data_IF_586648358995
#
_entry.id   IF_586648358995
#
_cell.length_a   1.000
_cell.length_b   1.000
_cell.length_c   1.000
_cell.angle_alpha   90.00
_cell.angle_beta   90.00
_cell.angle_gamma   90.00
#
_symmetry.space_group_name_H-M   'P 1'
#
loop_
_entity.id
_entity.type
_entity.pdbx_description
1 polymer ?
#
# COMPACT_ATOMS: atom_id res chain seq x y z
N UNK A 1 28.31 8.64 6.60
CA UNK A 1 27.66 7.97 5.97
C UNK A 1 27.15 6.49 5.91
N UNK A 2 28.49 5.45 6.45
CA UNK A 2 28.35 4.46 7.06
C UNK A 2 27.03 3.98 8.09
N UNK A 3 27.64 4.80 8.86
CA UNK A 3 26.40 4.90 10.13
C UNK A 3 24.98 5.15 9.96
N UNK A 4 24.51 5.37 9.01
CA UNK A 4 22.98 6.00 8.78
C UNK A 4 22.69 5.19 7.73
N UNK A 5 23.45 4.35 7.13
CA UNK A 5 23.26 3.50 6.07
C UNK A 5 22.90 1.74 6.71
N UNK A 6 23.65 1.82 7.47
CA UNK A 6 23.78 0.84 8.64
C UNK A 6 22.10 1.08 9.44
N UNK A 7 22.27 2.04 10.04
CA UNK A 7 21.02 2.47 11.00
C UNK A 7 19.46 2.18 10.17
N UNK A 8 19.51 2.23 8.71
CA UNK A 8 18.15 2.58 7.68
C UNK A 8 17.92 1.18 7.38
N UNK A 9 19.34 -0.14 7.45
CA UNK A 9 19.33 -1.72 7.03
C UNK A 9 18.25 -1.77 8.40
N UNK A 10 19.28 -1.87 9.79
CA UNK A 10 19.05 -1.99 10.98
C UNK A 10 17.43 -2.00 11.11
N UNK A 11 16.74 -0.64 10.74
CA UNK A 11 15.09 -0.82 10.56
C UNK A 11 14.49 -1.63 9.68
N UNK A 12 14.93 -1.71 8.63
CA UNK A 12 13.79 -2.92 7.53
C UNK A 12 13.99 -4.09 8.29
N UNK A 13 15.16 -5.01 8.89
CA UNK A 13 15.26 -6.00 9.43
C UNK A 13 14.56 -6.09 10.32
N UNK A 14 14.37 -4.80 11.04
CA UNK A 14 13.83 -4.88 12.36
C UNK A 14 12.04 -4.62 12.13
N UNK A 15 11.56 -4.09 10.93
CA UNK A 15 10.18 -4.41 10.39
C UNK A 15 9.74 -5.46 10.26
N UNK A 16 10.46 -6.10 9.21
CA UNK A 16 10.69 -7.43 8.84
C UNK A 16 10.22 -8.80 10.20
N UNK A 17 11.28 -8.55 10.94
CA UNK A 17 11.47 -9.42 12.16
C UNK A 17 9.95 -9.00 12.82
N UNK A 18 9.47 -7.87 12.89
CA UNK A 18 8.83 -7.45 14.04
C UNK A 18 7.16 -8.21 13.51
N UNK A 19 6.93 -7.56 12.11
CA UNK A 19 5.93 -8.40 11.28
C UNK A 19 5.89 -9.47 11.21
N UNK A 20 7.12 -10.62 11.01
CA UNK A 20 6.90 -12.36 10.95
C UNK A 20 6.68 -12.86 11.82
N UNK A 21 7.60 -12.20 13.33
CA UNK A 21 7.32 -12.70 14.53
C UNK A 21 6.00 -12.66 14.94
N UNK A 22 5.86 -11.61 15.11
CA UNK A 22 4.17 -10.69 15.50
C UNK A 22 2.80 -11.74 15.13
N UNK A 23 3.40 -11.52 13.77
CA UNK A 23 2.19 -13.00 13.06
C UNK A 23 2.19 -14.62 13.12
N UNK A 24 3.49 -14.78 13.69
CA UNK A 24 3.37 -16.54 14.63
C UNK A 24 3.33 -16.05 15.82
N UNK A 25 3.58 -15.51 16.10
CA UNK A 25 2.97 -14.99 17.53
C UNK A 25 1.43 -15.12 17.62
N UNK A 26 0.91 -14.35 16.85
CA UNK A 26 -0.69 -14.56 16.86
C UNK A 26 -1.32 -15.20 15.77
N UNK A 27 -0.83 -15.96 15.14
CA UNK A 27 -1.20 -17.39 14.52
C UNK A 27 -1.39 -18.41 15.71
N UNK A 28 -0.41 -18.45 16.43
CA UNK A 28 -0.57 -19.59 17.48
C UNK A 28 -0.73 -19.25 18.62
N UNK A 29 -1.26 -17.51 19.02
CA UNK A 29 -2.12 -17.46 19.90
C UNK A 29 -3.97 -17.79 19.77
N UNK A 30 -3.85 -17.21 18.37
CA UNK A 30 -5.47 -17.44 18.08
C UNK A 30 -5.87 -18.37 16.92
N UNK A 31 -5.51 -19.46 17.37
CA UNK A 31 -5.30 -20.58 15.96
C UNK A 31 -6.28 -21.08 16.38
N UNK A 32 -7.32 -21.31 17.19
CA UNK A 32 -9.21 -21.29 17.40
C UNK A 32 -9.73 -20.49 16.83
N UNK A 33 -9.34 -19.23 17.04
CA UNK A 33 -10.09 -17.99 16.52
C UNK A 33 -9.97 -17.39 15.45
N UNK A 34 -9.93 -17.36 14.50
CA UNK A 34 -9.35 -16.94 13.17
C UNK A 34 -9.94 -15.71 12.98
N UNK A 35 -11.00 -14.91 13.46
CA UNK A 35 -11.58 -13.70 13.40
C UNK A 35 -11.05 -12.83 13.94
N UNK A 36 -10.66 -13.35 15.34
CA UNK A 36 -9.96 -12.47 16.08
C UNK A 36 -8.31 -12.42 15.69
N UNK A 37 -7.41 -13.60 15.38
CA UNK A 37 -6.29 -13.41 14.54
C UNK A 37 -6.74 -12.61 13.13
N UNK A 38 -7.68 -12.12 12.32
CA UNK A 38 -7.63 -11.40 10.95
C UNK A 38 -7.98 -10.19 11.56
N UNK A 39 -8.23 -9.57 12.75
CA UNK A 39 -8.43 -8.29 13.30
C UNK A 39 -7.22 -8.05 14.39
N UNK A 40 -6.47 -8.85 14.86
CA UNK A 40 -4.87 -8.89 15.33
C UNK A 40 -3.95 -8.75 14.37
N UNK A 41 -4.02 -8.90 12.67
CA UNK A 41 -2.88 -9.33 11.91
C UNK A 41 -3.34 -7.81 11.45
N UNK A 42 -4.48 -7.12 10.86
CA UNK A 42 -4.19 -5.89 10.46
C UNK A 42 -3.65 -4.87 11.44
N UNK A 43 -3.76 -4.79 12.66
CA UNK A 43 -3.51 -3.83 13.82
C UNK A 43 -2.29 -4.43 13.68
N UNK A 44 -1.52 -5.13 13.67
CA UNK A 44 -0.28 -5.56 13.70
C UNK A 44 0.45 -4.56 12.68
N UNK A 45 -0.26 -5.01 11.44
CA UNK A 45 0.58 -3.93 10.14
C UNK A 45 -0.09 -2.63 9.94
N UNK A 46 -0.88 -2.17 10.57
CA UNK A 46 -1.41 -0.99 10.82
C UNK A 46 -0.37 -0.09 12.03
N UNK A 47 -0.05 -0.58 12.67
CA UNK A 47 0.90 0.40 14.10
C UNK A 47 2.07 -0.60 13.52
N UNK A 48 2.56 -1.17 12.68
CA UNK A 48 3.83 -1.47 12.09
C UNK A 48 4.50 -0.43 11.05
N UNK A 49 3.15 -0.10 10.51
CA UNK A 49 3.66 0.96 9.27
C UNK A 49 3.52 2.25 9.79
N UNK A 50 3.11 2.13 10.82
CA UNK A 50 2.80 4.27 11.69
C UNK A 50 3.77 3.83 12.39
N UNK A 51 4.46 2.90 13.00
CA UNK A 51 5.81 3.16 14.00
C UNK A 51 6.92 3.83 12.80
N UNK A 52 6.90 2.62 11.40
CA UNK A 52 7.69 2.87 10.34
C UNK A 52 7.21 4.17 10.15
N UNK A 53 6.39 5.34 9.51
CA UNK A 53 6.00 6.41 9.16
C UNK A 53 6.59 7.25 10.79
N UNK A 54 6.59 6.81 11.89
CA UNK A 54 7.18 7.74 12.78
C UNK A 54 9.09 7.45 12.56
N UNK A 55 9.49 6.54 12.51
CA UNK A 55 10.83 6.64 12.62
C UNK A 55 11.27 7.44 11.17
N UNK A 56 11.01 6.99 10.20
CA UNK A 56 11.43 7.50 9.00
C UNK A 56 11.10 9.31 8.92
N UNK A 57 10.31 9.16 9.70
CA UNK A 57 9.85 11.52 10.13
C UNK A 57 10.44 11.57 11.27
N UNK A 58 11.31 10.94 11.22
CA UNK A 58 12.27 11.41 12.97
C UNK A 58 11.53 11.26 14.34
N UNK A 59 10.48 10.88 14.19
CA UNK A 59 9.75 11.36 15.59
C UNK A 59 7.79 10.97 15.37
N UNK A 60 7.45 10.83 16.03
CA UNK A 60 5.53 11.28 16.29
C UNK A 60 5.40 12.41 16.65
N UNK A 61 5.34 13.31 15.27
CA UNK A 61 4.91 14.76 15.63
C UNK A 61 3.64 15.22 15.44
N UNK A 62 3.28 15.74 16.91
CA UNK A 62 1.42 16.04 16.99
C UNK A 62 1.53 17.62 17.93
N UNK A 63 0.52 18.42 16.85
CA UNK A 63 -0.19 17.93 15.50
C UNK A 63 0.98 17.76 14.14
N UNK A 64 0.56 16.89 13.08
CA UNK A 64 1.30 16.92 12.05
C UNK A 64 1.83 18.09 11.45
N UNK A 65 2.63 18.11 11.04
CA UNK A 65 3.41 19.06 10.38
C UNK A 65 3.24 19.10 8.98
N UNK A 66 3.28 18.11 8.02
CA UNK A 66 3.62 17.68 6.60
C UNK A 66 2.50 16.38 6.68
N UNK A 67 2.09 16.44 5.46
CA UNK A 67 1.48 15.43 4.68
C UNK A 67 1.78 14.33 4.86
N UNK A 68 3.00 13.83 4.91
CA UNK A 68 3.44 12.68 4.92
C UNK A 68 3.63 12.19 6.31
N UNK A 69 3.33 13.07 7.39
CA UNK A 69 3.18 12.70 8.85
C UNK A 69 1.68 11.85 9.27
N UNK A 70 0.68 12.55 8.34
CA UNK A 70 -0.51 12.24 8.46
C UNK A 70 -0.58 10.70 8.27
N UNK A 71 0.20 9.82 7.17
CA UNK A 71 -0.19 8.57 6.59
C UNK A 71 -0.23 7.55 8.24
N UNK A 72 0.91 7.65 9.34
CA UNK A 72 0.60 6.71 10.23
C UNK A 72 -0.56 7.03 11.04
N UNK A 73 -1.49 7.97 10.99
CA UNK A 73 -2.38 8.50 12.12
C UNK A 73 -3.44 8.03 11.14
N UNK A 74 -3.80 8.22 9.75
CA UNK A 74 -4.83 7.53 8.84
C UNK A 74 -4.74 5.97 8.80
N UNK A 75 -3.98 5.60 9.38
CA UNK A 75 -3.89 3.71 8.74
C UNK A 75 -4.20 3.41 10.49
N UNK A 76 -3.92 4.27 11.40
CA UNK A 76 -4.50 3.59 12.83
C UNK A 76 -5.48 4.16 12.97
N UNK A 77 -6.21 5.14 12.28
CA UNK A 77 -7.63 5.61 12.19
C UNK A 77 -8.60 4.30 11.40
N UNK A 78 -7.62 4.07 9.87
CA UNK A 78 -8.79 2.75 9.11
C UNK A 78 -8.45 1.47 10.02
N UNK A 79 -7.82 1.11 10.72
CA UNK A 79 -7.60 0.16 11.79
C UNK A 79 -8.79 0.12 12.97
N UNK A 80 -9.11 1.10 13.21
CA UNK A 80 -9.81 1.19 14.48
C UNK A 80 -11.20 1.60 13.68
N UNK A 81 -11.66 2.33 12.82
CA UNK A 81 -12.67 1.94 12.14
C UNK A 81 -13.18 0.60 11.53
N UNK A 82 -12.05 0.02 11.40
CA UNK A 82 -12.19 -1.05 10.47
C UNK A 82 -13.16 -2.57 11.47
N UNK A 83 -12.36 -1.94 12.74
CA UNK A 83 -12.47 -2.70 14.35
C UNK A 83 -13.98 -2.94 14.63
N UNK A 84 -15.19 -2.24 13.68
CA UNK A 84 -16.12 -2.17 13.67
C UNK A 84 -16.82 -3.02 13.29
N UNK A 85 -17.27 -4.37 13.32
CA UNK A 85 -17.12 -5.36 12.35
C UNK A 85 -19.13 -5.55 11.65
N UNK A 86 -19.24 -4.61 11.32
CA UNK A 86 -20.57 -4.64 10.53
C UNK A 86 -20.56 -4.29 9.04
N UNK A 87 -21.14 -5.20 7.90
CA UNK A 87 -21.02 -5.15 6.55
C UNK A 87 -20.96 -3.56 6.27
N UNK A 88 -21.55 -2.95 6.27
CA UNK A 88 -21.90 -1.82 5.66
C UNK A 88 -21.23 -0.49 6.57
N UNK A 89 -20.40 -0.72 7.79
CA UNK A 89 -19.41 -0.20 8.41
C UNK A 89 -18.40 -0.09 7.50
N UNK A 90 -18.07 -1.35 6.73
CA UNK A 90 -16.58 -1.51 6.44
C UNK A 90 -16.90 -0.69 5.13
N UNK A 91 -17.78 -0.28 4.14
CA UNK A 91 -17.34 -0.05 3.19
C UNK A 91 -17.30 1.59 3.29
N UNK A 92 -17.78 1.92 4.62
CA UNK A 92 -18.06 3.24 4.96
C UNK A 92 -16.67 3.75 5.42
N UNK A 93 -16.54 2.75 6.46
CA UNK A 93 -14.52 2.98 6.93
C UNK A 93 -13.55 2.72 5.81
N UNK A 94 -14.25 2.39 5.01
CA UNK A 94 -12.63 2.36 3.87
C UNK A 94 -12.68 3.98 3.08
N UNK A 95 -13.95 4.18 2.75
CA UNK A 95 -14.39 5.54 2.34
C UNK A 95 -13.84 6.74 3.12
N UNK A 96 -14.33 7.06 4.75
CA UNK A 96 -14.03 7.71 5.33
C UNK A 96 -12.13 7.98 5.22
N UNK A 97 -11.54 6.27 5.73
CA UNK A 97 -10.64 6.42 5.90
C UNK A 97 -8.88 7.20 4.64
N UNK A 98 -10.09 6.94 3.50
CA UNK A 98 -9.56 7.41 2.20
C UNK A 98 -9.71 8.84 1.47
N UNK A 99 -11.13 9.01 2.43
CA UNK A 99 -11.43 10.66 2.38
C UNK A 99 -10.37 11.34 2.85
N UNK A 100 -10.18 10.81 4.91
CA UNK A 100 -9.62 11.87 5.47
C UNK A 100 -8.13 11.98 4.69
N UNK A 101 -7.63 10.26 4.57
CA UNK A 101 -6.23 10.77 3.59
C UNK A 101 -5.70 11.43 2.54
N UNK A 102 -7.08 11.85 1.73
CA UNK A 102 -6.91 12.43 0.42
C UNK A 102 -6.44 14.11 1.27
N UNK A 103 -7.77 14.69 2.17
CA UNK A 103 -8.22 15.93 2.71
C UNK A 103 -6.71 16.22 3.46
N UNK A 104 -6.24 15.57 4.43
CA UNK A 104 -4.69 15.81 4.83
C UNK A 104 -3.74 15.62 3.91
N UNK A 105 -3.68 15.18 3.06
CA UNK A 105 -2.52 15.12 2.15
C UNK A 105 -3.28 16.28 1.04
N UNK A 106 -4.02 16.95 0.67
CA UNK A 106 -4.52 18.06 0.17
C UNK A 106 -4.32 19.54 0.97
N UNK A 107 -4.39 19.25 2.03
CA UNK A 107 -4.95 20.20 2.91
C UNK A 107 -3.82 21.36 3.14
N UNK A 108 -2.13 21.62 3.03
CA UNK A 108 -1.56 21.91 2.89
C UNK A 108 -1.31 22.73 1.58
N UNK A 109 -1.73 22.10 0.29
CA UNK A 109 -1.60 22.61 -0.57
C UNK A 109 -3.02 23.74 -0.70
N UNK A 110 -4.04 23.53 -0.23
CA UNK A 110 -5.14 24.33 -0.61
C UNK A 110 -4.92 25.97 0.13
N UNK A 111 -3.46 26.02 1.25
CA UNK A 111 -3.11 26.76 2.35
C UNK A 111 -2.34 27.31 0.67
N UNK A 112 -1.54 27.07 -0.11
CA UNK A 112 -0.84 27.52 -0.97
C UNK A 112 -1.09 27.92 -2.53
N UNK A 113 -2.54 27.92 -2.00
CA UNK A 113 -3.42 28.93 -3.54
C UNK A 113 -3.43 28.05 -4.70
N UNK A 114 -3.95 26.66 -4.10
CA UNK A 114 -4.57 25.78 -5.19
C UNK A 114 -6.26 26.22 -5.35
N UNK A 115 -6.92 26.32 -6.22
CA UNK A 115 -8.47 26.84 -6.41
C UNK A 115 -9.28 26.01 -6.46
N UNK A 116 -10.12 26.54 -5.29
CA UNK A 116 -11.09 24.94 -4.72
C UNK A 116 -11.71 23.63 -5.89
N UNK A 117 -11.92 24.28 -7.66
CA UNK A 117 -11.93 23.58 -8.39
C UNK A 117 -10.83 23.03 -8.52
N UNK A 118 -9.49 22.72 -8.11
CA UNK A 118 -8.25 21.77 -8.66
C UNK A 118 -8.54 21.03 -7.43
N UNK A 119 -8.91 21.20 -6.36
CA UNK A 119 -8.65 20.52 -4.87
C UNK A 119 -10.28 19.13 -5.10
N UNK A 120 -10.88 19.88 -5.40
CA UNK A 120 -12.44 18.85 -5.36
C UNK A 120 -12.25 18.08 -6.99
N UNK A 121 -11.68 18.38 -7.85
CA UNK A 121 -11.25 17.55 -8.64
C UNK A 121 -10.13 16.46 -8.55
N UNK A 122 -8.81 16.82 -7.51
CA UNK A 122 -7.94 16.02 -7.15
C UNK A 122 -8.97 15.25 -5.75
N UNK A 123 -9.39 15.46 -5.36
CA UNK A 123 -10.14 15.11 -4.09
C UNK A 123 -11.30 13.72 -4.82
N UNK A 124 -11.87 14.14 -5.96
CA UNK A 124 -12.99 13.24 -6.45
C UNK A 124 -12.05 11.84 -7.42
N UNK A 125 -11.26 12.20 -8.27
CA UNK A 125 -10.54 11.36 -9.39
C UNK A 125 -9.87 10.62 -7.74
N UNK A 126 -9.09 10.91 -6.90
CA UNK A 126 -8.63 10.41 -5.95
C UNK A 126 -9.18 9.17 -5.62
N UNK A 127 -10.64 9.67 -5.03
CA UNK A 127 -11.53 9.20 -4.11
C UNK A 127 -12.03 7.69 -5.08
N UNK A 128 -12.19 8.06 -6.41
CA UNK A 128 -12.85 7.03 -7.35
C UNK A 128 -11.94 5.84 -7.67
N UNK A 129 -10.81 6.45 -8.05
CA UNK A 129 -10.25 5.71 -8.28
C UNK A 129 -9.47 4.57 -6.85
N UNK A 130 -9.31 5.28 -5.93
CA UNK A 130 -9.17 4.29 -4.45
C UNK A 130 -10.14 3.09 -4.79
N UNK A 131 -11.26 3.79 -4.85
CA UNK A 131 -12.96 2.84 -4.80
C UNK A 131 -12.98 1.81 -5.83
N UNK A 132 -12.14 2.03 -7.08
CA UNK A 132 -12.23 1.01 -8.39
C UNK A 132 -10.88 0.07 -8.33
N UNK A 133 -9.61 0.70 -7.47
CA UNK A 133 -8.70 -0.76 -7.01
C UNK A 133 -9.29 -1.35 -6.08
N UNK A 134 -9.82 -0.79 -5.03
CA UNK A 134 -10.41 -1.67 -4.09
C UNK A 134 -11.26 -2.63 -4.34
N UNK A 135 -12.44 -2.01 -5.21
CA UNK A 135 -13.77 -3.34 -5.72
C UNK A 135 -13.12 -3.98 -6.35
N UNK A 136 -11.89 -4.33 -7.10
CA UNK A 136 -11.49 -5.01 -8.11
C UNK A 136 -10.53 -5.82 -7.11
N UNK A 137 -9.84 -5.40 -6.78
CA UNK A 137 -8.72 -6.24 -5.48
C UNK A 137 -9.59 -7.01 -4.66
N UNK A 138 -11.03 -6.49 -4.17
CA UNK A 138 -11.70 -7.40 -2.91
C UNK A 138 -12.19 -8.36 -3.40
N UNK A 139 -12.81 -8.05 -4.65
CA UNK A 139 -13.56 -9.91 -5.32
C UNK A 139 -12.62 -10.58 -5.15
N UNK A 140 -11.49 -10.52 -5.88
CA UNK A 140 -10.30 -11.68 -5.41
C UNK A 140 -9.61 -11.97 -4.67
N UNK A 141 -9.53 -11.03 -3.55
CA UNK A 141 -8.90 -11.57 -2.20
C UNK A 141 -10.12 -12.64 -1.88
N UNK A 142 -11.35 -12.44 -2.15
CA UNK A 142 -12.26 -13.67 -1.83
C UNK A 142 -12.03 -14.76 -1.98
N UNK A 143 -11.35 -14.77 -3.42
CA UNK A 143 -11.37 -16.22 -3.56
C UNK A 143 -9.60 -16.72 -3.69
N UNK A 144 -9.08 -16.11 -3.20
CA UNK A 144 -7.40 -16.36 -3.36
C UNK A 144 -6.64 -15.84 -2.10
N UNK A 145 -7.65 -15.85 -1.29
CA UNK A 145 -7.37 -15.78 0.19
C UNK A 145 -5.40 -15.80 1.05
N UNK A 146 -4.61 -16.23 0.58
CA UNK A 146 -3.27 -15.93 1.01
C UNK A 146 -2.62 -15.71 0.38
N UNK A 147 -2.69 -16.07 -1.45
CA UNK A 147 -1.66 -15.38 -2.28
C UNK A 147 -1.83 -13.93 -3.02
N UNK A 148 -2.62 -13.35 -2.33
CA UNK A 148 -3.32 -11.57 -2.85
C UNK A 148 -2.42 -10.96 -2.45
N UNK A 149 -1.62 -11.75 -0.75
CA UNK A 149 -0.54 -10.45 -0.59
C UNK A 149 0.55 -10.67 -1.10
N UNK A 150 1.29 -10.95 -1.59
CA UNK A 150 2.31 -11.17 -2.32
C UNK A 150 1.92 -10.04 -3.55
N UNK A 151 0.65 -9.98 -4.84
CA UNK A 151 0.69 -8.99 -5.36
C UNK A 151 0.25 -7.95 -4.85
N UNK A 152 0.17 -7.24 -3.17
CA UNK A 152 0.48 -6.13 -3.04
C UNK A 152 2.16 -5.68 -2.33
N UNK A 153 2.68 -6.63 -1.90
CA UNK A 153 4.51 -6.50 -2.00
C UNK A 153 4.82 -6.04 -2.87
N UNK A 154 4.74 -6.53 -3.96
CA UNK A 154 5.18 -6.34 -5.58
C UNK A 154 5.23 -4.86 -6.04
N UNK A 155 3.64 -4.28 -5.99
CA UNK A 155 4.17 -2.86 -6.07
C UNK A 155 4.35 -1.88 -4.98
N UNK A 156 4.74 -2.17 -3.94
CA UNK A 156 4.87 -1.46 -2.90
C UNK A 156 6.72 -1.31 -3.39
N UNK A 157 7.23 -2.46 -3.21
CA UNK A 157 8.34 -2.40 -3.95
C UNK A 157 8.83 -1.87 -5.58
N UNK A 158 8.21 -1.89 -6.10
CA UNK A 158 7.93 -0.88 -7.42
C UNK A 158 8.01 0.36 -7.09
N UNK A 159 7.29 0.72 -6.32
CA UNK A 159 6.96 2.14 -6.10
C UNK A 159 7.88 2.54 -5.24
N UNK A 160 8.59 1.82 -4.46
CA UNK A 160 9.91 2.00 -3.11
C UNK A 160 11.00 3.35 -4.65
N UNK A 161 11.20 2.06 -5.90
CA UNK A 161 12.30 2.68 -7.00
C UNK A 161 11.81 4.10 -7.79
N UNK A 162 10.48 3.87 -7.61
CA UNK A 162 9.91 5.25 -8.49
C UNK A 162 9.78 6.31 -7.39
N UNK A 163 9.62 6.12 -6.48
CA UNK A 163 9.69 7.59 -4.93
C UNK A 163 11.16 7.47 -5.07
N UNK A 164 11.75 6.93 -4.60
CA UNK A 164 13.26 7.03 -4.48
C UNK A 164 13.99 8.35 -5.74
N UNK A 165 13.56 7.75 -6.95
CA UNK A 165 14.14 8.70 -8.33
C UNK A 165 12.92 9.79 -8.47
N UNK A 166 12.24 10.13 -7.48
CA UNK A 166 10.72 11.27 -7.65
C UNK A 166 11.31 11.86 -6.61
N UNK A 167 12.62 11.64 -6.22
CA UNK A 167 13.36 12.55 -5.08
C UNK A 167 13.17 12.27 -3.74
N UNK A 168 11.96 11.68 -3.61
CA UNK A 168 11.50 11.28 -1.94
C UNK A 168 12.14 10.09 -1.33
N UNK A 169 13.63 10.24 -1.23
CA UNK A 169 14.41 8.95 -0.51
C UNK A 169 12.65 8.45 0.99
N UNK A 170 12.49 9.71 1.12
CA UNK A 170 11.79 9.43 2.73
C UNK A 170 10.86 7.83 2.33
N UNK A 171 9.78 8.70 1.21
CA UNK A 171 8.24 7.88 0.81
C UNK A 171 8.84 5.84 0.38
N UNK A 172 10.22 6.63 -0.06
CA UNK A 172 10.93 5.35 -0.85
C UNK A 172 11.17 4.10 0.14
N UNK A 173 11.85 4.85 1.19
CA UNK A 173 11.89 3.91 2.60
C UNK A 173 10.37 3.31 2.96
N UNK A 174 9.65 4.34 3.16
CA UNK A 174 8.15 3.86 3.89
C UNK A 174 7.76 2.56 2.67
N UNK A 175 7.65 3.03 1.78
CA UNK A 175 7.41 1.60 0.49
C UNK A 175 8.15 0.48 0.43
N UNK A 176 9.33 0.14 0.77
CA UNK A 176 10.47 -0.84 1.38
C UNK A 176 9.83 -1.17 2.13
N UNK A 177 9.61 -0.77 3.51
CA UNK A 177 9.35 -1.14 4.72
C UNK A 177 7.62 -1.73 4.38
N UNK A 178 7.14 -1.21 3.99
CA UNK A 178 5.76 -1.74 3.93
C UNK A 178 5.44 -3.15 3.01
N UNK A 179 6.44 -2.87 1.41
CA UNK A 179 6.50 -4.30 0.86
C UNK A 179 6.85 -5.45 2.10
N UNK A 180 8.36 -5.30 2.68
CA UNK A 180 8.85 -6.17 4.01
C UNK A 180 7.90 -6.83 4.59
N UNK A 181 7.07 -6.17 5.79
CA UNK A 181 5.84 -5.88 6.37
C UNK A 181 4.78 -6.62 5.75
N UNK A 182 4.51 -6.74 4.57
CA UNK A 182 3.52 -7.64 3.85
C UNK A 182 3.98 -8.91 3.51
N UNK A 183 5.29 -8.75 2.83
CA UNK A 183 5.69 -10.06 2.57
C UNK A 183 5.76 -11.09 3.35
N UNK A 184 6.77 -10.35 5.06
CA UNK A 184 7.16 -11.13 5.72
C UNK A 184 5.82 -11.54 6.75
N UNK A 185 4.63 -11.14 6.77
CA UNK A 185 3.21 -11.11 7.37
C UNK A 185 3.07 -12.73 6.61
N UNK A 186 3.13 -12.74 4.96
CA UNK A 186 2.50 -13.46 3.92
C UNK A 186 3.23 -15.15 4.60
N UNK A 187 4.59 -14.47 4.34
CA UNK A 187 5.39 -15.70 4.89
C UNK A 187 5.06 -16.80 6.06
N UNK A 188 4.73 -15.52 7.46
CA UNK A 188 4.57 -16.40 8.04
C UNK A 188 3.38 -17.24 8.73
N UNK A 189 2.24 -16.60 7.88
CA UNK A 189 0.79 -17.54 7.49
C UNK A 189 0.52 -18.37 6.76
N UNK A 190 0.21 -19.17 7.35
CA UNK A 190 0.30 -20.97 6.33
C UNK A 190 -1.33 -20.59 5.96
N UNK A 191 -2.39 -20.38 6.48
CA UNK A 191 -3.72 -20.45 6.12
C UNK A 191 -3.90 -18.87 5.75
N UNK A 192 -5.28 -19.12 5.31
CA UNK A 192 -6.13 -17.63 5.06
C UNK A 192 -6.03 -16.47 5.71
N UNK A 193 -5.73 -16.53 6.61
CA UNK A 193 -5.76 -15.26 7.99
C UNK A 193 -5.76 -13.68 7.89
N UNK A 194 -5.56 -13.63 6.84
CA UNK A 194 -4.78 -11.85 6.45
C UNK A 194 -5.83 -11.18 6.14
N UNK A 195 -7.25 -12.02 5.66
CA UNK A 195 -8.42 -11.12 5.98
C UNK A 195 -8.71 -9.49 5.01
N UNK A 196 -9.78 -9.32 4.28
CA UNK A 196 -9.83 -7.99 3.90
C UNK A 196 -9.12 -7.13 4.57
N UNK A 197 -9.19 -6.83 5.83
CA UNK A 197 -8.71 -5.59 6.60
C UNK A 197 -6.99 -5.11 6.51
N UNK A 198 -6.22 -6.61 6.56
CA UNK A 198 -4.85 -6.21 5.94
C UNK A 198 -5.00 -5.96 4.32
N UNK A 199 -5.79 -6.37 3.55
CA UNK A 199 -5.61 -5.89 1.98
C UNK A 199 -5.90 -4.12 2.39
N UNK A 200 -7.04 -3.90 3.03
CA UNK A 200 -7.63 -2.60 2.77
C UNK A 200 -6.15 -1.56 3.66
N UNK A 201 -5.73 -1.76 4.62
CA UNK A 201 -4.57 -1.36 5.27
C UNK A 201 -3.10 -1.28 4.20
N UNK A 202 -2.80 -1.82 3.23
CA UNK A 202 -1.96 -2.19 2.35
C UNK A 202 -1.97 -1.52 1.65
N UNK A 203 -3.64 -1.80 0.87
CA UNK A 203 -3.94 -0.68 -0.39
C UNK A 203 -4.42 1.00 0.23
N UNK A 204 -4.35 1.29 1.49
CA UNK A 204 -4.73 2.80 1.43
C UNK A 204 -3.02 3.04 1.75
N UNK A 205 -2.61 2.28 2.57
CA UNK A 205 -0.70 3.10 2.55
C UNK A 205 -0.09 3.18 0.85
N UNK A 206 0.01 2.34 0.42
CA UNK A 206 0.17 1.98 -1.17
C UNK A 206 -0.44 3.52 -1.58
N UNK A 207 -1.60 3.94 -1.59
CA UNK A 207 -2.09 4.77 -2.24
C UNK A 207 -2.01 6.19 -1.87
N UNK A 208 -1.63 6.45 -0.24
CA UNK A 208 -1.05 7.42 -0.16
C UNK A 208 0.38 8.26 -0.10
N UNK A 209 1.43 6.92 -0.58
CA UNK A 209 2.77 6.91 -0.91
C UNK A 209 2.57 7.66 -2.23
N UNK A 210 1.95 6.85 -2.64
CA UNK A 210 1.88 7.53 -4.33
C UNK A 210 1.51 9.41 -4.26
N UNK A 211 0.14 9.25 -3.77
CA UNK A 211 -0.70 10.35 -3.89
C UNK A 211 0.69 11.58 -3.16
N UNK A 212 0.93 11.06 -2.20
CA UNK A 212 1.92 12.20 -1.51
C UNK A 212 2.98 12.51 -2.64
N UNK A 213 3.38 11.56 -3.10
CA UNK A 213 4.43 11.73 -4.03
C UNK A 213 4.56 12.69 -4.95
N UNK A 214 2.97 12.34 -5.68
CA UNK A 214 3.11 12.81 -6.65
C UNK A 214 2.64 14.25 -6.74
N UNK A 215 2.71 14.85 -5.40
CA UNK A 215 1.90 16.11 -4.75
C UNK A 215 3.09 16.95 -4.62
N UNK A 216 3.92 16.25 -3.68
CA UNK A 216 5.20 16.75 -2.95
C UNK A 216 6.41 16.52 -3.52
N UNK A 217 6.48 15.41 -4.18
CA UNK A 217 7.35 15.28 -4.95
C UNK A 217 7.83 15.07 -6.74
N UNK A 218 8.74 14.57 -7.31
CA UNK A 218 8.08 15.08 -9.27
C UNK A 218 7.89 13.66 -9.43
N UNK A 219 7.31 12.88 -8.79
CA UNK A 219 6.80 11.53 -9.54
C UNK A 219 5.15 12.32 -10.73
N UNK A 220 5.27 11.90 -11.89
CA UNK A 220 4.60 12.07 -12.53
C UNK A 220 3.04 11.92 -12.99
N UNK A 221 1.92 12.87 -12.70
CA UNK A 221 0.85 12.12 -12.31
C UNK A 221 0.53 10.80 -12.70
N UNK A 222 0.36 10.40 -14.27
CA UNK A 222 0.19 9.33 -15.07
C UNK A 222 0.97 8.11 -14.38
N UNK A 223 2.57 8.69 -14.19
CA UNK A 223 3.10 7.22 -13.73
C UNK A 223 2.52 6.99 -12.57
N UNK A 224 2.53 7.67 -11.57
CA UNK A 224 1.96 7.41 -10.27
C UNK A 224 0.15 6.14 -10.79
N UNK A 225 -0.66 7.29 -10.95
CA UNK A 225 -1.84 6.73 -11.35
C UNK A 225 -1.78 5.28 -12.65
N UNK A 226 -0.96 4.95 -12.92
CA UNK A 226 -0.45 3.76 -13.63
C UNK A 226 0.09 2.50 -12.51
N UNK A 227 1.45 3.20 -12.15
CA UNK A 227 1.21 2.29 -11.01
C UNK A 227 0.04 1.60 -9.78
N UNK A 228 -0.50 2.91 -9.73
CA UNK A 228 -1.80 2.52 -8.45
C UNK A 228 -2.91 1.90 -9.11
N UNK A 229 -2.92 2.01 -10.62
CA UNK A 229 -4.06 1.17 -11.12
C UNK A 229 -3.39 -0.62 -11.88
N UNK A 230 -2.26 -0.45 -11.95
CA UNK A 230 -1.73 -1.92 -12.33
C UNK A 230 -2.08 -3.25 -11.80
N UNK A 231 -2.41 -3.28 -10.67
CA UNK A 231 -2.44 -4.72 -9.97
C UNK A 231 -4.03 -4.72 -10.40
N UNK A 232 -5.28 -3.77 -10.14
CA UNK A 232 -6.60 -4.20 -10.72
C UNK A 232 -6.25 -4.27 -12.14
N UNK A 233 -5.65 -3.78 -13.04
CA UNK A 233 -5.85 -4.15 -14.37
C UNK A 233 -5.44 -5.60 -14.44
N UNK A 234 -4.17 -6.40 -13.93
CA UNK A 234 -3.99 -7.72 -14.54
C UNK A 234 -4.70 -8.94 -13.64
N UNK A 235 -4.80 -8.23 -12.78
CA UNK A 235 -6.41 -9.14 -12.43
C UNK A 235 -7.85 -9.35 -13.50
N UNK A 236 -7.99 -7.73 -13.91
CA UNK A 236 -9.28 -7.87 -14.65
C UNK A 236 -8.70 -8.60 -15.82
N UNK A 237 -7.70 -8.46 -16.36
CA UNK A 237 -7.49 -8.89 -17.58
C UNK A 237 -6.96 -10.51 -17.55
N UNK A 238 -6.71 -11.05 -16.32
CA UNK A 238 -6.91 -13.02 -15.89
C UNK A 238 -7.78 -13.11 -16.18
N UNK A 239 -9.15 -12.39 -15.57
CA UNK A 239 -10.60 -12.67 -15.57
C UNK A 239 -11.27 -13.29 -16.73
N UNK A 240 -10.82 -12.62 -18.20
CA UNK A 240 -12.10 -12.81 -19.35
C UNK A 240 -11.10 -14.28 -20.15
N UNK A 241 -10.13 -14.41 -19.61
CA UNK A 241 -9.20 -15.56 -20.74
C UNK A 241 -9.37 -16.53 -20.50
N UNK A 242 -10.76 -16.88 -20.57
CA UNK A 242 -10.99 -18.15 -20.74
C UNK A 242 -10.26 -19.50 -19.74
N UNK A 243 -9.12 -19.19 -19.23
CA UNK A 243 -7.35 -19.88 -18.66
C UNK A 243 -8.42 -20.32 -17.59
N UNK A 244 -9.58 -19.87 -17.12
CA UNK A 244 -10.10 -20.71 -15.49
C UNK A 244 -10.57 -22.25 -16.00
N UNK A 245 -10.86 -22.71 -17.08
CA UNK A 245 -11.30 -23.56 -17.84
C UNK A 245 -10.55 -24.75 -17.84
N UNK A 246 -8.98 -24.14 -18.36
CA UNK A 246 -7.93 -24.92 -18.89
C UNK A 246 -7.16 -25.14 -17.69
N UNK A 247 -7.06 -24.17 -17.38
CA UNK A 247 -5.72 -23.78 -16.20
C UNK A 247 -6.01 -24.56 -14.61
N UNK A 248 -5.35 -25.37 -14.26
CA UNK A 248 -5.59 -25.75 -12.93
C UNK A 248 -5.34 -23.69 -12.03
N UNK A 249 -5.84 -24.03 -10.94
CA UNK A 249 -5.62 -22.91 -9.78
C UNK A 249 -4.06 -22.14 -9.50
N UNK A 250 -3.24 -23.24 -9.68
CA UNK A 250 -2.06 -22.88 -9.54
C UNK A 250 -1.20 -22.25 -10.95
N UNK A 251 -1.94 -22.76 -12.31
CA UNK A 251 -1.45 -21.83 -13.41
C UNK A 251 -2.00 -20.24 -13.34
N UNK A 252 -3.42 -20.69 -12.97
CA UNK A 252 -3.86 -18.85 -13.14
C UNK A 252 -3.33 -18.34 -12.12
N UNK A 253 -2.71 -18.58 -10.93
CA UNK A 253 -2.03 -17.72 -10.08
C UNK A 253 -0.88 -17.11 -10.54
N UNK A 254 -0.41 -18.55 -11.13
CA UNK A 254 0.94 -18.11 -11.61
C UNK A 254 1.36 -16.99 -12.68
N UNK A 255 0.22 -17.19 -13.47
CA UNK A 255 -0.45 -15.78 -14.64
C UNK A 255 -0.45 -14.63 -14.38
N UNK A 256 -0.99 -14.74 -13.16
CA UNK A 256 -1.94 -13.33 -12.43
C UNK A 256 -0.02 -12.64 -11.76
N UNK A 257 0.82 -13.56 -11.47
CA UNK A 257 2.14 -12.89 -10.73
C UNK A 257 2.99 -12.81 -11.75
N UNK A 258 3.25 -13.31 -12.92
CA UNK A 258 4.11 -13.34 -13.83
C UNK A 258 3.44 -11.94 -14.43
N UNK A 259 1.89 -12.03 -14.54
CA UNK A 259 1.65 -10.81 -15.19
C UNK A 259 1.65 -9.67 -14.69
N UNK A 260 1.71 -9.35 -13.38
CA UNK A 260 1.69 -8.41 -12.45
C UNK A 260 3.10 -8.27 -12.57
N UNK A 261 4.26 -9.28 -12.56
CA UNK A 261 5.86 -8.85 -12.60
C UNK A 261 5.94 -8.24 -13.67
N UNK A 262 5.66 -8.77 -14.96
CA UNK A 262 5.77 -8.08 -16.38
C UNK A 262 5.37 -6.85 -16.31
N UNK A 263 4.21 -6.58 -15.86
CA UNK A 263 3.40 -4.85 -15.92
C UNK A 263 4.02 -4.11 -15.21
N UNK A 264 4.86 -4.18 -13.74
CA UNK A 264 5.21 -3.67 -12.84
C UNK A 264 6.78 -3.46 -13.31
N UNK A 265 7.51 -4.06 -14.13
CA UNK A 265 8.90 -4.00 -14.97
C UNK A 265 8.57 -3.07 -15.87
N UNK A 266 7.12 -3.00 -16.98
CA UNK A 266 6.71 -2.08 -17.77
C UNK A 266 6.94 -0.51 -17.22
N UNK A 267 6.10 -0.18 -16.09
CA UNK A 267 5.70 0.94 -15.39
C UNK A 267 7.32 1.61 -15.16
N UNK A 268 7.63 0.40 -14.38
CA UNK A 268 9.82 1.00 -13.95
C UNK A 268 10.49 1.36 -15.42
N UNK A 269 10.77 0.92 -15.97
CA UNK A 269 11.16 1.28 -17.52
C UNK A 269 10.32 2.67 -17.96
N UNK A 270 9.08 2.50 -17.93
CA UNK A 270 8.45 4.07 -18.78
C UNK A 270 8.96 5.08 -17.90
N UNK A 271 9.15 5.36 -16.50
CA UNK A 271 9.29 5.85 -15.76
C UNK A 271 10.58 6.12 -15.55
N UNK A 272 11.78 5.01 -15.52
CA UNK A 272 13.05 5.25 -16.44
C UNK A 272 13.17 6.69 -17.25
N UNK A 273 12.58 5.70 -18.16
CA UNK A 273 12.75 6.90 -19.50
C UNK A 273 11.91 8.49 -19.55
N UNK A 274 11.29 8.23 -18.79
CA UNK A 274 10.40 9.51 -18.81
C UNK A 274 10.66 10.32 -17.50
N UNK A 275 11.28 10.07 -16.37
CA UNK A 275 12.18 10.71 -15.47
C UNK A 275 13.74 10.89 -15.52
N UNK A 276 14.68 10.01 -16.79
CA UNK A 276 15.96 9.92 -17.03
C UNK A 276 16.17 11.71 -16.91
N UNK A 277 17.26 12.26 -16.18
CA UNK A 277 17.43 13.60 -16.44
C UNK A 277 17.97 13.31 -18.10
N UNK A 278 17.35 14.59 -19.12
CA UNK A 278 18.30 14.56 -19.85
C UNK A 278 19.85 15.51 -19.35
N UNK A 279 20.69 13.93 -19.22
CA UNK A 279 22.15 15.08 -19.00
C UNK A 279 22.27 16.30 -19.64
N UNK A 280 22.88 17.41 -18.78
CA UNK A 280 23.29 18.64 -19.69
C UNK A 280 24.48 17.85 -20.64
N UNK A 281 24.50 18.38 -21.52
CA UNK A 281 25.22 17.87 -22.90
C UNK A 281 26.39 18.64 -22.31
#
# INVERSE_FOLDING_TARGET
>A
MEAFVISRLAFLVAVGLASFAGSVVLGRRFVKQPERLRVALWWLLAVILALSCAWVNGGWPFPPRESQHWIGYVLLFAALLRSIDLPTVQLISALASAALGIVVTLLPIAQNGWGPVMLGSWFFVSLVSYLIVRVVLHKEFEIASLRASLLLAVPLFVSAVMLFFAGSAMLAELAVAGGIAVAAAYLSQRSSALGHGFVEITLLFHFLLLLNCTIYADLPPVLAWLQWIVPALVILLAQPLHLQKWMTRRGHYIAIVVGLGVAECVVGLLFYFVVKPTAPS
#
